data_IF_443383063932
#
_entry.id   IF_443383063932
#
_cell.length_a   1.000
_cell.length_b   1.000
_cell.length_c   1.000
_cell.angle_alpha   90.00
_cell.angle_beta   90.00
_cell.angle_gamma   90.00
#
_symmetry.space_group_name_H-M   'P 1'
#
loop_
_entity.id
_entity.type
_entity.pdbx_description
1 polymer ?
#
# COMPACT_ATOMS: atom_id res chain seq x y z
N UNK A 1 12.74 25.42 -2.83
CA UNK A 1 11.80 26.78 -3.25
C UNK A 1 10.88 25.41 -4.16
N UNK A 2 10.86 25.40 -5.40
CA UNK A 2 9.95 24.21 -5.92
C UNK A 2 9.29 23.30 -5.33
N UNK A 3 9.49 22.52 -4.53
CA UNK A 3 9.10 21.19 -4.05
C UNK A 3 8.05 21.68 -2.64
N UNK A 4 8.13 23.14 -2.05
CA UNK A 4 6.89 23.80 -1.42
C UNK A 4 6.30 24.70 -2.35
N UNK A 5 6.20 25.44 -3.64
CA UNK A 5 5.53 25.54 -4.42
C UNK A 5 4.64 24.67 -5.14
N UNK A 6 4.89 23.32 -5.35
CA UNK A 6 4.31 21.84 -5.91
C UNK A 6 3.03 21.73 -4.18
N UNK A 7 3.63 21.96 -3.37
CA UNK A 7 2.66 21.32 -2.19
C UNK A 7 1.74 22.05 -1.86
N UNK A 8 1.77 23.60 -2.06
CA UNK A 8 0.71 24.78 -1.67
C UNK A 8 -0.89 24.39 -2.37
N UNK A 9 -0.81 23.85 -3.29
CA UNK A 9 -1.93 23.79 -3.74
C UNK A 9 -2.51 22.29 -2.91
N UNK A 10 -1.52 21.14 -2.89
CA UNK A 10 -1.75 20.30 -1.73
C UNK A 10 -2.42 20.31 -0.27
N UNK A 11 -1.92 21.38 0.30
CA UNK A 11 -2.49 22.19 1.27
C UNK A 11 -4.01 22.41 1.28
N UNK A 12 -4.33 23.39 0.54
CA UNK A 12 -5.65 24.06 0.25
C UNK A 12 -6.35 22.67 -0.25
N UNK A 13 -6.16 21.67 -1.24
CA UNK A 13 -7.16 21.13 -1.95
C UNK A 13 -7.39 21.60 -2.80
N UNK A 14 -6.96 22.52 -3.89
CA UNK A 14 -7.60 23.16 -4.76
C UNK A 14 -6.58 22.49 -5.72
N UNK A 15 -7.12 22.69 -7.38
CA UNK A 15 -6.33 22.20 -8.49
C UNK A 15 -5.01 21.35 -8.25
N UNK A 16 -5.67 20.01 -7.72
CA UNK A 16 -4.54 19.32 -7.06
C UNK A 16 -3.75 18.63 -8.68
N UNK A 17 -4.51 18.26 -9.91
CA UNK A 17 -3.81 17.99 -11.16
C UNK A 17 -2.53 18.85 -11.49
N UNK A 18 -2.80 20.52 -11.49
CA UNK A 18 -1.48 21.30 -11.15
C UNK A 18 -0.43 20.85 -10.30
N UNK A 19 -0.55 20.28 -9.07
CA UNK A 19 0.01 20.18 -8.13
C UNK A 19 1.02 18.55 -8.29
N UNK A 20 -0.16 17.25 -8.46
CA UNK A 20 0.52 15.93 -8.29
C UNK A 20 -0.18 14.98 -9.45
N UNK A 21 0.72 14.48 -9.88
CA UNK A 21 -0.03 13.44 -10.76
C UNK A 21 -1.01 12.48 -10.26
N UNK A 22 -2.35 13.17 -9.95
CA UNK A 22 -3.63 12.35 -9.22
C UNK A 22 -3.77 10.60 -9.73
N UNK A 23 -3.18 10.03 -11.52
CA UNK A 23 -3.33 9.14 -11.60
C UNK A 23 -2.42 8.23 -10.55
N UNK A 24 -0.78 8.86 -10.68
CA UNK A 24 -0.05 7.73 -10.47
C UNK A 24 0.01 7.71 -8.45
N UNK A 25 -0.56 8.75 -7.80
CA UNK A 25 -0.98 8.73 -6.15
C UNK A 25 -2.02 8.09 -6.42
N UNK A 26 -2.93 8.10 -6.84
CA UNK A 26 -4.22 6.95 -6.78
C UNK A 26 -3.75 5.33 -6.73
N UNK A 27 -2.86 4.83 -7.37
CA UNK A 27 -2.54 3.66 -7.87
C UNK A 27 -1.40 2.99 -6.35
N UNK A 28 -0.41 4.12 -6.37
CA UNK A 28 0.12 4.10 -5.17
C UNK A 28 -0.30 3.86 -3.91
N UNK A 29 -1.39 4.42 -3.85
CA UNK A 29 -2.66 4.43 -2.77
C UNK A 29 -3.54 3.21 -2.62
N UNK A 30 -3.67 2.91 -3.87
CA UNK A 30 -4.05 0.95 -4.30
C UNK A 30 -3.37 0.39 -3.59
N UNK A 31 -2.25 0.09 -4.47
CA UNK A 31 -1.00 -0.84 -3.34
C UNK A 31 -0.79 -0.91 -2.11
N UNK A 32 -0.38 0.29 -1.55
CA UNK A 32 -0.13 0.70 -0.06
C UNK A 32 -1.22 0.15 1.16
N UNK A 33 -2.49 -0.08 0.59
CA UNK A 33 -3.65 -0.21 1.60
C UNK A 33 -4.08 -1.36 1.10
N UNK A 34 -3.79 -2.21 -0.18
CA UNK A 34 -4.12 -3.20 -0.45
C UNK A 34 -3.30 -4.29 0.46
N UNK A 35 -1.42 -3.92 0.57
CA UNK A 35 -0.99 -4.49 1.57
C UNK A 35 -0.67 -4.19 2.90
N UNK A 36 -1.46 -3.25 3.26
CA UNK A 36 -1.11 -2.46 4.45
C UNK A 36 0.06 -1.90 4.87
N UNK A 37 0.55 -1.27 4.64
CA UNK A 37 1.94 -0.99 4.67
C UNK A 37 1.94 0.42 5.31
N UNK A 38 1.94 0.21 6.45
CA UNK A 38 2.24 1.54 7.42
C UNK A 38 3.73 1.84 7.62
N UNK A 39 4.33 1.22 7.32
CA UNK A 39 5.89 1.44 7.54
C UNK A 39 6.06 2.89 5.49
N UNK A 40 4.50 3.36 5.38
CA UNK A 40 4.61 4.19 4.41
C UNK A 40 4.42 5.42 4.38
N UNK A 41 3.92 6.64 3.43
CA UNK A 41 2.68 7.56 3.69
C UNK A 41 1.77 7.63 4.44
N UNK A 42 1.10 6.33 4.45
CA UNK A 42 -0.21 6.12 5.42
C UNK A 42 -0.22 5.97 6.73
N UNK A 43 1.22 5.78 7.11
CA UNK A 43 1.69 4.73 8.50
C UNK A 43 1.91 6.48 9.29
N UNK A 44 1.83 6.17 10.38
CA UNK A 44 2.33 6.97 11.64
C UNK A 44 3.55 7.97 11.49
N UNK A 45 4.23 7.21 10.95
CA UNK A 45 6.07 7.82 10.74
C UNK A 45 6.24 8.63 9.56
N UNK A 46 5.37 7.94 8.20
CA UNK A 46 5.36 9.02 6.96
C UNK A 46 6.84 8.49 6.44
N UNK A 47 7.00 7.52 6.61
CA UNK A 47 7.90 7.08 5.94
C UNK A 47 8.40 6.41 4.38
N UNK A 48 9.61 5.78 4.32
CA UNK A 48 9.12 5.10 2.85
C UNK A 48 8.60 5.31 1.44
N UNK A 49 9.09 6.87 1.00
CA UNK A 49 8.84 7.23 0.06
C UNK A 49 9.41 8.02 -0.24
N UNK A 50 9.21 8.39 -2.03
CA UNK A 50 10.09 9.72 -2.62
C UNK A 50 9.29 10.84 -3.35
N UNK A 51 9.30 11.78 -3.10
CA UNK A 51 8.37 12.65 -3.93
C UNK A 51 9.64 13.40 -4.92
N UNK A 52 9.29 12.69 -6.53
CA UNK A 52 9.67 13.31 -7.36
C UNK A 52 9.02 14.53 -7.90
N UNK A 53 9.93 15.07 -8.26
CA UNK A 53 8.87 17.00 -8.58
C UNK A 53 9.92 16.87 -10.26
N UNK A 54 8.77 17.25 -11.46
CA UNK A 54 8.96 17.31 -12.74
C UNK A 54 7.65 18.24 -13.33
N UNK A 55 8.73 19.54 -13.95
CA UNK A 55 7.88 20.59 -14.43
C UNK A 55 6.90 21.05 -13.48
N UNK A 56 6.65 21.23 -12.09
CA UNK A 56 5.91 21.36 -10.97
C UNK A 56 4.95 20.15 -10.45
N UNK A 57 4.95 18.82 -11.16
CA UNK A 57 3.69 18.14 -10.92
C UNK A 57 4.97 17.40 -9.91
N UNK A 58 4.32 16.67 -8.54
CA UNK A 58 5.06 15.76 -8.01
C UNK A 58 3.82 14.32 -8.36
N UNK A 59 5.10 13.20 -8.45
CA UNK A 59 4.81 12.04 -8.05
C UNK A 59 5.01 11.31 -6.94
N UNK A 60 4.79 10.33 -6.32
CA UNK A 60 5.33 9.37 -5.35
C UNK A 60 5.50 8.25 -5.20
N UNK A 61 6.88 7.82 -5.26
CA UNK A 61 8.01 6.71 -5.64
C UNK A 61 7.28 5.76 -4.26
N UNK A 62 7.00 4.56 -4.43
CA UNK A 62 7.19 4.08 -3.42
C UNK A 62 8.98 3.31 -2.81
N UNK A 63 8.77 2.52 -1.86
CA UNK A 63 10.49 2.56 -1.50
C UNK A 63 9.82 1.23 -0.09
N UNK A 64 10.57 0.29 -0.06
CA UNK A 64 10.91 -0.35 1.50
C UNK A 64 9.56 -1.04 2.15
N UNK A 65 9.22 -2.32 1.05
CA UNK A 65 7.95 -2.98 1.43
C UNK A 65 8.37 -3.97 2.33
N UNK A 66 9.93 -4.28 2.86
CA UNK A 66 9.91 -5.15 3.90
C UNK A 66 8.88 -5.45 5.28
N UNK A 67 8.33 -4.43 5.59
CA UNK A 67 7.28 -4.28 6.64
C UNK A 67 5.96 -3.89 6.33
N UNK A 68 5.40 -4.51 5.17
CA UNK A 68 4.38 -4.32 4.12
C UNK A 68 3.62 -5.62 5.06
N UNK A 69 2.69 -6.00 4.67
CA UNK A 69 1.25 -6.82 5.12
C UNK A 69 1.17 -6.40 6.58
N UNK A 70 0.65 -4.89 6.99
CA UNK A 70 0.45 -5.26 8.42
C UNK A 70 1.93 -5.50 9.55
N UNK A 71 2.70 -5.74 9.03
CA UNK A 71 4.01 -6.15 10.13
C UNK A 71 4.57 -5.12 10.95
N UNK A 72 4.30 -3.62 10.16
CA UNK A 72 4.80 -2.67 10.99
C UNK A 72 3.99 -2.20 12.12
N UNK A 73 4.53 -2.09 12.93
CA UNK A 73 3.74 -1.75 14.44
C UNK A 73 4.47 -0.50 15.10
N UNK A 74 5.69 -0.23 14.74
CA UNK A 74 6.20 0.94 15.24
C UNK A 74 5.63 1.86 15.47
N UNK A 75 5.44 2.73 17.00
CA UNK A 75 4.78 4.22 17.52
C UNK A 75 3.00 3.34 17.32
N UNK A 76 2.49 2.41 16.86
CA UNK A 76 1.28 1.94 17.28
C UNK A 76 1.07 1.77 18.59
N UNK A 77 -0.36 2.49 19.35
CA UNK A 77 -0.44 1.96 21.20
C UNK A 77 -0.51 0.55 20.87
N UNK A 78 -1.19 0.38 20.19
CA UNK A 78 -2.74 -1.36 20.25
C UNK A 78 -2.40 -1.90 18.41
N UNK A 79 -0.70 -2.57 18.43
CA UNK A 79 -0.71 -3.30 17.05
C UNK A 79 -1.62 -4.45 16.83
N UNK A 80 -2.24 -4.37 16.00
CA UNK A 80 -3.30 -5.10 15.48
C UNK A 80 -2.76 -6.43 15.41
N UNK A 81 -3.28 -7.47 16.19
CA UNK A 81 -2.69 -9.29 16.19
C UNK A 81 -3.66 -9.63 15.37
N UNK A 82 -4.79 -9.72 15.39
CA UNK A 82 -5.86 -10.50 14.97
C UNK A 82 -5.71 -10.66 13.45
N UNK A 83 -5.50 -11.46 12.82
CA UNK A 83 -5.12 -11.49 10.64
C UNK A 83 -6.56 -10.98 10.27
N UNK A 84 -7.95 -11.75 11.27
CA UNK A 84 -9.09 -11.20 10.94
C UNK A 84 -9.54 -9.78 10.66
N UNK A 85 -8.96 -9.10 11.49
CA UNK A 85 -9.45 -7.87 11.77
C UNK A 85 -8.14 -7.06 10.65
N UNK A 86 -6.82 -7.71 10.26
CA UNK A 86 -5.78 -7.24 9.25
C UNK A 86 -6.47 -7.89 7.39
N UNK A 87 -7.32 -8.86 7.46
CA UNK A 87 -8.03 -9.14 6.11
C UNK A 87 -8.60 -8.13 6.04
N UNK A 88 -9.67 -7.59 6.55
CA UNK A 88 -10.94 -6.97 6.59
C UNK A 88 -10.51 -5.61 6.83
N UNK A 89 -9.47 -5.28 6.90
CA UNK A 89 -9.14 -3.71 7.44
C UNK A 89 -9.77 -2.87 6.10
N UNK A 90 -10.38 -1.97 6.71
CA UNK A 90 -11.18 -1.07 5.56
C UNK A 90 -10.21 -0.29 4.36
N UNK A 91 -11.25 -0.28 3.03
CA UNK A 91 -9.95 0.21 2.40
C UNK A 91 -10.18 1.78 2.11
N UNK A 92 -11.31 2.19 2.81
CA UNK A 92 -12.07 4.26 2.69
C UNK A 92 -10.91 4.83 3.78
N UNK A 93 -11.25 3.80 4.98
CA UNK A 93 -10.54 4.63 6.09
C UNK A 93 -8.96 3.84 6.42
N UNK A 94 -8.45 3.83 5.44
CA UNK A 94 -7.17 2.85 6.33
C UNK A 94 -6.32 3.24 6.92
N UNK A 95 -6.12 4.56 7.41
CA UNK A 95 -5.62 4.87 8.51
C UNK A 95 -6.40 6.09 9.34
N UNK A 96 -6.74 5.89 10.38
CA UNK A 96 -7.66 6.86 11.57
C UNK A 96 -6.84 8.02 12.28
N UNK A 97 -7.46 9.10 12.29
CA UNK A 97 -7.36 9.87 12.95
C UNK A 97 -6.24 10.87 12.90
N UNK A 98 -5.50 11.63 13.63
CA UNK A 98 -4.68 12.95 13.08
C UNK A 98 -3.60 12.52 11.66
N UNK A 99 -3.30 11.35 11.44
CA UNK A 99 -2.37 10.99 10.47
C UNK A 99 -2.98 11.66 9.53
N UNK A 100 -4.04 11.02 9.45
CA UNK A 100 -4.70 11.11 7.90
C UNK A 100 -4.89 13.01 7.53
N UNK A 101 -5.26 13.39 8.48
CA UNK A 101 -6.00 14.69 9.06
C UNK A 101 -4.84 15.70 8.20
N UNK A 102 -3.69 15.26 8.77
CA UNK A 102 -2.21 16.03 8.57
C UNK A 102 -1.73 15.10 7.41
N UNK A 103 -2.30 14.34 6.33
CA UNK A 103 -1.44 13.52 5.20
C UNK A 103 -2.63 14.51 3.53
N UNK A 104 -2.13 15.80 3.26
CA UNK A 104 -2.98 15.97 2.55
C UNK A 104 -2.83 15.67 1.56
N UNK A 105 -1.93 15.10 0.85
CA UNK A 105 -1.85 14.23 -0.55
C UNK A 105 -3.06 12.66 -0.65
N UNK A 106 -3.48 12.64 0.91
CA UNK A 106 -4.37 11.23 0.29
C UNK A 106 -6.25 12.33 0.68
N UNK A 107 -5.44 12.40 1.73
CA UNK A 107 -7.10 12.99 2.66
C UNK A 107 -7.55 14.13 1.87
N UNK A 108 -7.10 14.94 0.67
CA UNK A 108 -7.35 16.06 0.16
C UNK A 108 -7.88 15.43 -1.27
N UNK A 109 -7.05 14.45 -1.85
CA UNK A 109 -7.59 13.80 -3.21
C UNK A 109 -8.78 13.09 -2.57
N UNK A 110 -8.92 12.13 -1.49
CA UNK A 110 -10.47 11.29 -1.12
C UNK A 110 -11.23 11.91 -1.10
N UNK A 111 -11.11 13.36 -0.97
CA UNK A 111 -12.88 14.35 -0.90
C UNK A 111 -13.46 14.84 -1.96
N UNK A 112 -12.97 14.19 -3.58
CA UNK A 112 -12.96 14.47 -4.56
C UNK A 112 -13.89 13.30 -4.86
N UNK A 113 -14.97 13.34 -5.37
CA UNK A 113 -15.90 11.84 -5.45
C UNK A 113 -14.88 10.93 -6.99
N UNK A 114 -14.84 12.01 -7.66
CA UNK A 114 -14.15 11.79 -8.88
C UNK A 114 -12.79 10.64 -8.78
N UNK A 115 -11.85 11.44 -7.95
CA UNK A 115 -10.97 10.57 -7.40
C UNK A 115 -10.93 9.25 -6.82
N UNK A 116 -12.19 9.64 -5.77
CA UNK A 116 -12.28 8.09 -4.67
C UNK A 116 -13.15 6.93 -5.56
N UNK A 117 -13.95 7.65 -6.75
CA UNK A 117 -14.77 6.90 -8.10
C UNK A 117 -13.05 5.74 -8.59
N UNK A 118 -12.21 6.72 -8.65
CA UNK A 118 -11.27 5.90 -9.56
C UNK A 118 -9.72 5.02 -8.61
N UNK A 119 -10.28 5.73 -7.66
CA UNK A 119 -9.66 4.96 -6.26
C UNK A 119 -10.30 3.28 -5.67
N UNK A 120 -11.29 3.58 -6.09
CA UNK A 120 -11.82 1.96 -5.89
C UNK A 120 -12.08 1.48 -7.78
N UNK A 121 -11.73 1.74 -8.86
CA UNK A 121 -12.05 1.49 -10.28
C UNK A 121 -10.45 0.85 -10.46
N UNK A 122 -9.19 1.34 -9.20
CA UNK A 122 -8.02 0.65 -9.25
C UNK A 122 -7.87 -0.79 -8.37
N UNK A 123 -9.03 -0.72 -7.27
CA UNK A 123 -9.09 -1.82 -6.77
C UNK A 123 -9.71 -2.60 -7.66
N UNK A 124 -11.10 -2.31 -8.00
CA UNK A 124 -11.21 -3.31 -9.47
C UNK A 124 -10.44 -3.97 -10.14
N UNK A 125 -9.66 -3.14 -10.33
CA UNK A 125 -8.59 -3.79 -11.47
C UNK A 125 -7.70 -4.88 -11.10
N UNK A 126 -7.00 -4.10 -9.75
CA UNK A 126 -6.55 -5.03 -9.22
C UNK A 126 -6.51 -6.38 -8.91
N UNK A 127 -8.11 -6.36 -8.65
CA UNK A 127 -8.43 -7.63 -8.10
C UNK A 127 -8.61 -8.37 -9.25
N UNK A 128 -9.55 -8.12 -10.28
CA UNK A 128 -9.64 -8.70 -11.70
C UNK A 128 -8.39 -9.05 -12.06
N UNK A 129 -7.71 -8.53 -12.43
CA UNK A 129 -6.60 -8.59 -13.59
C UNK A 129 -5.24 -9.57 -12.59
N UNK A 130 -5.11 -9.32 -11.46
CA UNK A 130 -4.40 -9.72 -10.82
C UNK A 130 -4.48 -10.84 -9.61
N UNK A 131 -5.61 -11.07 -9.20
CA UNK A 131 -5.68 -12.09 -8.02
C UNK A 131 -7.12 -13.05 -8.56
N UNK A 132 -7.57 -12.56 -8.74
CA UNK A 132 -9.08 -13.50 -9.49
C UNK A 132 -8.84 -13.91 -10.65
N UNK A 133 -7.89 -13.73 -11.60
CA UNK A 133 -7.14 -14.10 -12.94
C UNK A 133 -6.20 -15.44 -11.99
N UNK A 134 -5.59 -15.60 -10.88
CA UNK A 134 -4.55 -16.65 -10.82
C UNK A 134 -3.56 -16.22 -10.88
N UNK A 135 -2.98 -14.64 -11.46
CA UNK A 135 -1.89 -14.01 -11.46
C UNK A 135 -0.83 -14.10 -10.44
N UNK A 136 -1.41 -13.72 -9.19
CA UNK A 136 -0.61 -13.23 -8.25
C UNK A 136 0.23 -14.97 -7.46
N UNK A 137 -1.07 -15.53 -7.55
CA UNK A 137 -0.36 -17.40 -7.37
C UNK A 137 0.79 -17.67 -7.79
N UNK A 138 0.42 -17.23 -9.29
CA UNK A 138 1.72 -18.00 -10.04
C UNK A 138 3.04 -17.15 -9.90
N UNK A 139 2.60 -15.96 -9.66
CA UNK A 139 4.03 -14.80 -9.71
C UNK A 139 4.17 -15.24 -8.31
N UNK A 140 4.27 -15.10 -7.41
CA UNK A 140 4.29 -15.57 -5.99
C UNK A 140 4.99 -17.01 -5.77
N UNK A 141 4.60 -17.81 -6.49
CA UNK A 141 5.07 -19.38 -6.16
C UNK A 141 6.55 -19.25 -7.49
N UNK A 142 6.51 -18.63 -8.68
CA UNK A 142 7.56 -18.34 -9.45
C UNK A 142 8.47 -17.48 -8.61
N UNK A 143 8.39 -16.98 -7.80
CA UNK A 143 9.01 -16.11 -7.10
C UNK A 143 10.14 -16.32 -6.22
N UNK A 144 9.15 -17.05 -5.36
CA UNK A 144 9.73 -17.93 -4.06
C UNK A 144 10.56 -19.17 -4.80
N UNK A 145 10.66 -20.08 -5.97
CA UNK A 145 11.10 -20.95 -6.35
C UNK A 145 12.15 -20.32 -6.85
N UNK A 146 12.43 -18.81 -7.49
CA UNK A 146 13.25 -18.29 -7.60
C UNK A 146 14.31 -18.29 -6.52
N UNK A 147 13.91 -17.73 -5.73
CA UNK A 147 14.96 -16.67 -4.45
C UNK A 147 15.39 -17.95 -3.34
N UNK A 148 14.66 -19.72 -3.39
CA UNK A 148 14.50 -20.25 -2.95
C UNK A 148 16.19 -21.00 -2.22
N UNK A 149 17.06 -21.05 -3.22
CA UNK A 149 18.54 -21.48 -3.12
C UNK A 149 19.25 -20.56 -2.48
N UNK A 150 19.18 -19.37 -2.66
CA UNK A 150 19.57 -17.61 -1.92
C UNK A 150 19.14 -17.57 -0.68
N UNK A 151 17.66 -17.77 0.05
CA UNK A 151 17.19 -18.04 1.30
C UNK A 151 17.90 -19.25 1.83
N UNK A 152 17.67 -20.31 1.12
CA UNK A 152 18.72 -21.46 2.22
C UNK A 152 20.04 -21.50 2.29
N UNK A 153 21.35 -20.57 1.77
CA UNK A 153 22.08 -20.32 2.13
C UNK A 153 22.63 -19.31 2.77
N UNK A 154 21.88 -18.12 2.91
CA UNK A 154 21.94 -16.85 3.20
C UNK A 154 22.18 -17.31 4.61
N UNK A 155 24.09 -16.27 4.86
CA UNK A 155 24.41 -16.62 6.25
C UNK A 155 23.58 -15.61 7.35
N UNK A 156 23.05 -13.87 6.78
CA UNK A 156 22.38 -13.34 7.27
C UNK A 156 20.82 -13.77 7.71
N UNK A 157 20.35 -14.76 7.59
CA UNK A 157 18.91 -14.97 7.66
C UNK A 157 18.56 -15.21 8.98
N UNK A 158 17.51 -14.64 9.68
CA UNK A 158 16.87 -14.20 11.01
C UNK A 158 15.90 -15.36 10.97
N UNK A 159 15.85 -16.32 10.07
CA UNK A 159 14.62 -17.06 9.98
C UNK A 159 14.98 -18.64 9.12
N UNK A 160 14.39 -19.64 9.75
CA UNK A 160 14.92 -20.97 9.12
C UNK A 160 13.97 -21.02 7.86
N UNK A 161 15.09 -21.89 7.16
CA UNK A 161 14.36 -21.86 5.60
C UNK A 161 12.84 -22.50 5.87
N UNK A 162 12.34 -23.60 6.83
CA UNK A 162 10.85 -24.02 7.01
C UNK A 162 9.76 -22.86 7.45
N UNK A 163 10.40 -21.82 7.92
CA UNK A 163 9.80 -20.99 8.53
C UNK A 163 9.39 -19.74 7.19
N UNK A 164 10.68 -19.69 6.42
CA UNK A 164 10.09 -18.65 5.04
C UNK A 164 8.79 -19.47 3.97
N UNK A 165 9.55 -21.04 4.19
CA UNK A 165 8.29 -21.42 3.06
C UNK A 165 6.79 -21.28 4.15
N UNK A 166 6.96 -21.57 5.33
CA UNK A 166 5.68 -20.95 5.74
C UNK A 166 5.13 -19.52 5.43
N UNK A 167 5.95 -18.71 5.67
CA UNK A 167 5.73 -16.97 5.45
C UNK A 167 5.37 -17.21 3.97
N UNK A 168 5.64 -17.65 2.96
CA UNK A 168 5.03 -17.66 1.33
C UNK A 168 3.90 -18.25 1.73
N UNK A 169 3.33 -19.56 2.41
CA UNK A 169 2.09 -19.80 1.89
C UNK A 169 1.27 -19.35 2.81
N UNK A 170 1.51 -18.65 3.95
CA UNK A 170 0.59 -17.70 4.86
C UNK A 170 0.47 -16.65 4.08
N UNK A 171 1.46 -15.92 3.49
CA UNK A 171 1.50 -14.72 2.17
C UNK A 171 0.48 -15.16 1.46
N UNK A 172 0.58 -15.77 0.48
CA UNK A 172 -0.51 -16.27 -0.40
C UNK A 172 -2.18 -16.30 0.13
N UNK A 173 -2.25 -17.11 1.29
CA UNK A 173 -3.80 -17.83 2.08
C UNK A 173 -3.70 -15.91 2.04
N UNK A 174 -3.40 -14.94 3.01
CA UNK A 174 -3.80 -13.45 3.41
C UNK A 174 -4.16 -13.00 2.62
N UNK A 175 -3.22 -12.47 1.76
CA UNK A 175 -3.53 -11.98 0.08
C UNK A 175 -4.81 -12.27 -1.10
N UNK A 176 -5.13 -13.70 -0.83
CA UNK A 176 -6.42 -14.18 -1.70
C UNK A 176 -7.76 -13.59 -0.65
N UNK A 177 -7.57 -14.17 0.52
CA UNK A 177 -8.90 -13.55 1.65
C UNK A 177 -8.87 -12.09 1.71
N UNK A 178 -7.89 -11.49 1.38
CA UNK A 178 -7.71 -9.63 1.59
C UNK A 178 -8.58 -9.10 0.21
N UNK A 179 -8.05 -10.24 -0.74
CA UNK A 179 -8.93 -9.57 -2.17
C UNK A 179 -9.96 -9.90 -1.90
N UNK A 180 -10.56 -10.94 -1.59
CA UNK A 180 -11.75 -11.63 -1.32
C UNK A 180 -12.57 -10.59 -0.55
N UNK A 181 -12.34 -9.89 0.36
CA UNK A 181 -12.33 -9.34 1.35
C UNK A 181 -12.79 -7.31 1.02
N UNK A 182 -11.62 -6.92 0.06
CA UNK A 182 -11.63 -5.73 -0.61
C UNK A 182 -12.77 -6.18 -1.79
N UNK A 183 -13.14 -6.69 -2.79
CA UNK A 183 -14.22 -7.32 -3.32
C UNK A 183 -15.43 -6.59 -2.70
N UNK A 184 -15.93 -7.21 -1.46
CA UNK A 184 -17.07 -7.24 -0.86
C UNK A 184 -16.93 -5.58 0.20
N UNK A 185 -16.05 -4.90 -0.23
CA UNK A 185 -16.43 -3.41 0.52
C UNK A 185 -16.20 -2.57 -1.15
N UNK A 186 -16.11 -3.05 -2.41
CA UNK A 186 -16.73 -2.62 -3.46
C UNK A 186 -17.82 -2.67 -3.92
N UNK A 187 -18.72 -3.59 -3.48
CA UNK A 187 -19.99 -4.32 -3.49
C UNK A 187 -21.14 -2.81 -2.80
#
# INVERSE_FOLDING_TARGET
KRVIEALKPLSTGEKLETAVNVDEVLRYFTVQVFVMNWDSYLGHTGHNYFLYEENGILSILPWDYNLAFGTYALGMTDPIKDPNILINYPINTPAEGEVMLNRPLYHNLMKHDEYFARYHAYFDKLLSEYFESGRFAVTLRQTAKQIAPYVQKDPTAFCSYEDHQLAVDTLEEVCLLRAESIRGQLD
#
